data_IF_069020575367
#
_entry.id   IF_069020575367
#
_cell.length_a   1.000
_cell.length_b   1.000
_cell.length_c   1.000
_cell.angle_alpha   90.00
_cell.angle_beta   90.00
_cell.angle_gamma   90.00
#
_symmetry.space_group_name_H-M   'P 1'
#
loop_
_entity.id
_entity.type
_entity.pdbx_description
1 polymer ?
#
# COMPACT_ATOMS: atom_id res chain seq x y z
N UNK A 1 4.21 -2.97 -19.44
CA UNK A 1 4.44 -3.93 -18.09
C UNK A 1 5.56 -2.82 -17.69
N UNK A 2 5.19 -2.58 -16.30
CA UNK A 2 5.96 -2.20 -15.38
C UNK A 2 7.34 -2.57 -15.35
N UNK A 3 8.43 -1.73 -15.25
CA UNK A 3 9.61 -2.13 -15.42
C UNK A 3 10.63 -1.02 -14.17
N UNK A 4 11.99 -1.45 -13.71
CA UNK A 4 12.85 -0.59 -13.35
C UNK A 4 12.12 0.56 -11.98
N UNK A 5 11.40 -0.72 -11.16
CA UNK A 5 10.60 0.08 -10.18
C UNK A 5 11.95 0.48 -9.05
N UNK A 6 12.19 1.68 -8.44
CA UNK A 6 12.89 1.87 -7.73
C UNK A 6 12.26 3.02 -6.46
N UNK A 7 13.09 2.73 -5.65
CA UNK A 7 12.42 3.43 -3.89
C UNK A 7 14.00 4.44 -3.60
N UNK A 8 14.45 5.82 -3.74
CA UNK A 8 15.57 6.71 -3.41
C UNK A 8 16.20 6.33 -2.31
N UNK A 9 17.41 7.06 -2.24
CA UNK A 9 17.85 6.32 -0.82
C UNK A 9 16.84 7.24 1.06
N UNK A 10 16.36 8.53 -0.06
CA UNK A 10 15.70 8.73 1.16
C UNK A 10 14.40 7.85 1.83
N UNK A 11 13.80 6.60 0.69
CA UNK A 11 12.69 6.10 0.95
C UNK A 11 11.27 7.14 0.71
N UNK A 12 11.82 8.40 0.05
CA UNK A 12 10.43 9.11 0.15
C UNK A 12 10.41 9.12 -1.72
N UNK A 13 10.94 9.24 -2.68
CA UNK A 13 10.97 8.61 -3.61
C UNK A 13 10.82 7.57 -4.51
N UNK A 14 9.86 7.34 -5.31
CA UNK A 14 9.38 5.60 -6.32
C UNK A 14 9.52 6.58 -7.57
N UNK A 15 10.31 5.49 -8.12
CA UNK A 15 9.96 5.69 -9.66
C UNK A 15 9.71 4.55 -10.26
N UNK A 16 8.99 4.17 -11.55
CA UNK A 16 9.32 2.99 -12.65
C UNK A 16 9.26 3.46 -13.76
N UNK A 17 9.42 2.46 -14.98
CA UNK A 17 9.11 3.10 -16.34
C UNK A 17 7.95 2.02 -16.66
N UNK A 18 7.44 3.09 -17.29
CA UNK A 18 6.08 2.29 -18.15
C UNK A 18 6.04 2.75 -19.62
N UNK A 19 6.11 2.00 -20.88
CA UNK A 19 6.35 2.34 -22.06
C UNK A 19 7.28 3.48 -22.62
N UNK A 20 8.36 3.15 -22.06
CA UNK A 20 9.32 3.74 -21.99
C UNK A 20 9.33 5.46 -21.76
N UNK A 21 8.50 5.82 -20.84
CA UNK A 21 8.47 7.22 -19.81
C UNK A 21 9.12 6.83 -18.52
N UNK A 22 9.36 7.55 -17.69
CA UNK A 22 9.48 7.39 -16.49
C UNK A 22 8.83 7.99 -15.09
N UNK A 23 7.87 6.72 -14.89
CA UNK A 23 6.73 7.65 -13.77
C UNK A 23 7.60 8.04 -12.54
N UNK A 24 7.29 9.36 -11.68
CA UNK A 24 8.18 9.74 -10.50
C UNK A 24 6.83 9.86 -10.06
N UNK A 25 7.14 9.22 -8.46
CA UNK A 25 6.24 9.74 -7.46
C UNK A 25 6.72 10.42 -6.17
N UNK A 26 6.70 11.73 -5.47
CA UNK A 26 7.36 11.76 -3.94
C UNK A 26 6.23 11.97 -3.32
N UNK A 27 6.70 11.56 -1.72
CA UNK A 27 6.01 11.16 -0.17
C UNK A 27 6.64 12.52 0.25
N UNK A 28 5.69 12.98 1.00
CA UNK A 28 6.41 14.15 2.43
C UNK A 28 6.79 13.53 3.22
N UNK A 29 6.32 12.45 3.37
CA UNK A 29 6.86 10.83 4.77
C UNK A 29 7.30 9.84 4.19
N UNK A 30 8.69 9.18 4.37
CA UNK A 30 9.31 7.87 4.58
C UNK A 30 7.95 6.53 3.84
N UNK A 31 7.94 6.03 2.89
CA UNK A 31 7.24 4.79 2.84
C UNK A 31 7.95 3.46 2.84
N UNK A 32 6.91 3.13 3.81
CA UNK A 32 7.52 1.62 4.14
C UNK A 32 7.46 0.82 3.48
N UNK A 33 6.61 0.45 2.47
CA UNK A 33 6.38 -0.46 1.56
C UNK A 33 6.02 -0.09 -0.20
N UNK A 34 6.88 -0.61 -1.13
CA UNK A 34 6.39 -0.74 -2.34
C UNK A 34 6.07 -1.97 -2.77
N UNK A 35 5.33 -1.98 -3.64
CA UNK A 35 4.91 -3.59 -4.29
C UNK A 35 4.34 -3.27 -5.46
N UNK A 36 5.06 -3.85 -6.77
CA UNK A 36 4.46 -4.29 -8.20
C UNK A 36 3.34 -5.29 -7.83
N UNK A 37 2.12 -4.95 -8.47
CA UNK A 37 0.94 -6.08 -8.64
C UNK A 37 1.26 -6.19 -9.89
N UNK A 38 2.14 -7.21 -10.28
CA UNK A 38 2.34 -7.62 -12.10
C UNK A 38 0.97 -8.08 -12.51
N UNK A 39 -0.26 -8.96 -11.76
CA UNK A 39 -0.95 -9.24 -12.58
C UNK A 39 -2.55 -8.46 -12.92
N UNK A 40 -1.96 -7.04 -12.57
CA UNK A 40 -2.84 -6.05 -12.47
C UNK A 40 -1.78 -4.82 -12.78
N UNK A 41 -1.04 -5.17 -13.27
CA UNK A 41 -0.04 -3.75 -13.51
C UNK A 41 0.07 -2.67 -12.98
N UNK A 42 -0.40 -2.66 -11.86
CA UNK A 42 -0.51 -1.57 -10.71
C UNK A 42 0.68 -1.48 -9.63
N UNK A 43 1.00 -0.13 -9.13
CA UNK A 43 1.76 -0.58 -8.00
C UNK A 43 0.96 0.01 -6.81
N UNK A 44 1.48 -0.90 -5.90
CA UNK A 44 0.76 -0.31 -4.26
C UNK A 44 1.83 0.34 -3.27
N UNK A 45 1.71 1.44 -3.02
CA UNK A 45 2.51 2.21 -2.04
C UNK A 45 1.74 2.20 -0.81
N UNK A 46 2.77 1.51 0.68
CA UNK A 46 2.07 2.45 1.83
C UNK A 46 3.21 3.33 2.45
N UNK A 47 2.42 4.21 2.87
CA UNK A 47 3.28 5.52 3.22
C UNK A 47 3.63 5.43 5.09
N UNK A 48 3.68 6.22 5.20
CA UNK A 48 4.04 6.61 6.92
C UNK A 48 2.19 7.36 7.04
N UNK A 49 1.63 7.01 8.35
CA UNK A 49 0.12 7.59 8.19
C UNK A 49 0.00 9.35 8.39
N UNK A 50 1.35 9.47 8.66
CA UNK A 50 1.54 11.33 8.61
C UNK A 50 1.47 11.64 7.34
N UNK A 51 1.20 11.03 6.24
CA UNK A 51 0.92 11.65 5.08
C UNK A 51 -0.13 12.05 4.57
N UNK A 52 -0.95 10.98 5.05
CA UNK A 52 -2.53 11.06 4.47
C UNK A 52 -3.59 10.36 5.54
N UNK A 53 -3.11 10.45 6.63
CA UNK A 53 -4.18 9.73 7.81
C UNK A 53 -4.13 8.12 7.33
N UNK A 54 -5.61 8.21 7.79
CA UNK A 54 -6.20 6.58 7.09
C UNK A 54 -6.21 6.32 6.04
N UNK A 55 -5.58 7.07 5.01
CA UNK A 55 -5.73 6.57 4.00
C UNK A 55 -3.77 6.90 3.46
N UNK A 56 -3.39 5.90 4.27
CA UNK A 56 -1.85 6.20 3.74
C UNK A 56 -1.40 4.94 2.51
N UNK A 57 -2.38 4.14 2.16
CA UNK A 57 -2.26 2.98 1.19
C UNK A 57 -2.68 3.71 -0.13
N UNK A 58 -1.57 3.78 -1.42
CA UNK A 58 -1.84 4.14 -2.52
C UNK A 58 -1.34 3.09 -3.71
N UNK A 59 -2.97 3.44 -4.61
CA UNK A 59 -2.53 2.29 -5.65
C UNK A 59 -2.54 2.90 -6.64
N UNK A 60 -1.66 2.84 -7.77
CA UNK A 60 -1.31 3.95 -8.84
C UNK A 60 -1.40 2.46 -9.48
N UNK A 61 -2.10 2.76 -11.27
CA UNK A 61 -1.91 2.48 -12.45
C UNK A 61 -0.88 2.15 -13.09
N UNK A 62 -0.33 1.53 -14.11
CA UNK A 62 1.13 1.84 -15.18
C UNK A 62 1.23 2.77 -15.15
N UNK A 63 -0.02 4.15 -15.85
CA UNK A 63 0.57 5.03 -16.18
C UNK A 63 0.98 6.63 -14.97
N UNK A 64 0.99 5.82 -13.67
CA UNK A 64 0.86 6.59 -12.42
C UNK A 64 -0.46 7.64 -12.10
N UNK A 65 -1.43 7.06 -12.54
CA UNK A 65 -2.46 7.93 -11.84
C UNK A 65 -2.90 6.86 -10.68
N UNK A 66 -2.98 7.93 -9.63
CA UNK A 66 -3.61 7.39 -8.14
C UNK A 66 -5.01 6.78 -8.52
N UNK A 67 -5.41 5.32 -8.61
CA UNK A 67 -6.59 4.48 -9.02
C UNK A 67 -7.55 4.39 -7.42
N UNK A 68 -6.54 4.29 -6.94
CA UNK A 68 -7.27 4.06 -5.08
C UNK A 68 -6.50 4.62 -3.61
N UNK A 69 -6.72 5.15 -2.96
CA UNK A 69 -6.53 5.30 -2.01
C UNK A 69 -7.60 5.11 -0.57
N UNK A 70 -7.57 3.53 -0.51
CA UNK A 70 -8.94 3.35 0.47
C UNK A 70 -8.31 3.82 1.62
N UNK A 71 -9.66 4.28 2.53
CA UNK A 71 -10.06 4.84 3.93
C UNK A 71 -10.01 3.34 4.70
N UNK A 72 -8.71 3.48 5.99
CA UNK A 72 -9.56 2.45 6.80
C UNK A 72 -11.43 2.26 7.09
N UNK A 73 -11.61 0.81 7.58
CA UNK A 73 -12.57 0.83 7.37
C UNK A 73 -13.62 1.04 8.91
N UNK A 74 -12.53 1.34 9.94
CA UNK A 74 -13.00 1.46 11.44
C UNK A 74 -12.27 2.61 11.86
N UNK A 75 -12.94 3.46 13.00
CA UNK A 75 -11.86 4.67 13.52
C UNK A 75 -10.84 4.17 14.77
N UNK A 76 -11.10 2.79 14.91
CA UNK A 76 -9.96 1.97 15.15
C UNK A 76 -9.00 2.01 15.29
N UNK A 77 -8.42 1.83 13.34
CA UNK A 77 -7.45 1.87 12.55
C UNK A 77 -6.97 3.22 12.08
N UNK A 78 -5.62 3.63 12.01
CA UNK A 78 -5.39 4.90 11.52
C UNK A 78 -4.29 4.74 10.63
N UNK A 79 -3.83 3.66 10.15
CA UNK A 79 -3.56 3.18 8.93
C UNK A 79 -2.98 1.85 8.92
N UNK A 80 -2.14 2.35 7.01
CA UNK A 80 -1.66 0.37 7.30
C UNK A 80 -0.50 0.31 7.61
N UNK A 81 0.38 -0.49 8.29
CA UNK A 81 1.68 -0.91 8.17
C UNK A 81 2.57 -1.40 7.07
N UNK A 82 1.70 -2.03 6.59
CA UNK A 82 2.87 -3.54 5.83
C UNK A 82 1.68 -4.21 5.07
N UNK A 83 1.84 -5.00 4.12
CA UNK A 83 1.14 -5.84 2.95
C UNK A 83 1.93 -7.25 2.93
N UNK A 84 1.51 -8.13 3.56
CA UNK A 84 2.05 -9.68 3.09
C UNK A 84 1.86 -9.81 1.65
N UNK A 85 2.29 -9.25 1.05
CA UNK A 85 1.91 -9.68 -0.71
C UNK A 85 2.76 -11.33 -1.20
N UNK A 86 1.42 -11.74 -1.68
CA UNK A 86 1.42 -12.95 -2.63
C UNK A 86 1.36 -13.00 -4.08
N UNK A 87 2.15 -13.06 -5.12
CA UNK A 87 1.85 -12.93 -6.16
C UNK A 87 0.78 -13.61 -6.71
N UNK A 88 -0.20 -13.58 -7.92
CA UNK A 88 -0.88 -14.28 -8.43
C UNK A 88 -2.44 -14.35 -7.22
N UNK A 89 -2.01 -13.61 -6.30
CA UNK A 89 -3.42 -13.28 -4.99
C UNK A 89 -3.94 -12.54 -5.30
N UNK A 90 -5.40 -11.57 -5.17
CA UNK A 90 -6.40 -11.37 -4.82
C UNK A 90 -6.51 -10.75 -3.59
N UNK A 91 -6.36 -11.55 -2.90
CA UNK A 91 -6.55 -11.47 -1.78
C UNK A 91 -5.43 -11.41 -0.34
N UNK A 92 -5.13 -10.35 0.04
CA UNK A 92 -3.88 -9.81 0.74
C UNK A 92 -3.42 -9.62 2.06
N UNK A 93 -3.04 -10.26 2.92
CA UNK A 93 -2.96 -9.54 4.52
C UNK A 93 -2.48 -8.93 4.70
N UNK A 94 -3.30 -7.52 5.50
CA UNK A 94 -2.77 -6.58 5.74
C UNK A 94 -2.40 -6.12 7.43
N UNK A 95 -1.45 -5.80 7.19
CA UNK A 95 -1.68 -5.28 9.04
C UNK A 95 -1.65 -3.73 8.97
N UNK A 96 -2.26 -3.56 10.38
CA UNK A 96 -2.90 -2.35 10.37
C UNK A 96 -2.23 -1.78 11.30
N UNK A 97 -2.44 -0.36 11.58
CA UNK A 97 -2.01 1.05 12.71
C UNK A 97 -3.26 0.86 13.14
N UNK A 98 -3.16 0.56 15.38
CA UNK A 98 -4.57 0.53 15.81
C UNK A 98 -4.23 1.49 16.86
N UNK A 99 -5.08 2.38 17.04
CA UNK A 99 -4.81 3.27 18.38
C UNK A 99 -5.39 1.90 19.87
N UNK A 100 -5.38 0.80 20.08
CA UNK A 100 -5.25 -0.33 20.92
C UNK A 100 -4.09 -0.06 21.59
N UNK A 101 -4.13 -0.65 22.58
CA UNK A 101 -2.39 -0.72 23.64
C UNK A 101 -2.25 -2.29 24.05
N UNK A 102 -2.96 -3.10 23.00
CA UNK A 102 -2.92 -4.60 22.80
C UNK A 102 -1.36 -5.02 22.21
N UNK A 103 -1.11 -6.36 22.62
CA UNK A 103 0.41 -7.15 22.80
C UNK A 103 0.28 -7.15 21.29
N UNK A 104 -0.97 -7.50 20.29
CA UNK A 104 -0.62 -7.86 19.37
C UNK A 104 -1.61 -6.99 18.00
N UNK A 105 -0.32 -7.57 16.64
CA UNK A 105 -0.82 -6.14 15.80
C UNK A 105 -1.91 -6.59 15.02
N UNK A 106 -2.66 -5.83 14.57
CA UNK A 106 -4.19 -5.88 14.01
C UNK A 106 -3.89 -6.46 12.30
N UNK A 107 -4.72 -7.29 11.99
CA UNK A 107 -4.68 -7.87 10.19
C UNK A 107 -5.82 -8.15 9.75
N UNK A 108 -6.18 -7.69 8.48
CA UNK A 108 -6.96 -7.87 7.60
C UNK A 108 -6.56 -8.45 6.21
N UNK A 109 -7.66 -9.00 5.46
CA UNK A 109 -7.45 -9.37 4.16
C UNK A 109 -8.02 -7.72 3.44
N UNK A 110 -7.39 -7.56 2.63
CA UNK A 110 -7.28 -6.38 1.53
C UNK A 110 -7.40 -7.27 0.12
N UNK A 111 -8.50 -6.68 -0.69
CA UNK A 111 -8.68 -7.37 -2.19
C UNK A 111 -8.19 -6.26 -3.07
N UNK A 112 -7.12 -6.55 -3.43
CA UNK A 112 -6.52 -5.97 -4.78
C UNK A 112 -7.12 -5.37 -6.17
N UNK A 113 -8.53 -6.05 -6.56
CA UNK A 113 -9.31 -5.80 -7.50
C UNK A 113 -10.43 -4.32 -6.92
N UNK A 114 -10.90 -4.31 -5.96
CA UNK A 114 -11.56 -3.60 -5.49
C UNK A 114 -11.73 -2.34 -4.41
N UNK A 115 -10.24 -3.11 -4.00
CA UNK A 115 -9.36 -1.98 -2.46
C UNK A 115 -10.32 -1.97 -1.24
N UNK A 116 -11.37 -3.40 -1.14
CA UNK A 116 -12.12 -3.25 0.22
C UNK A 116 -11.37 -4.26 1.09
N UNK A 117 -11.39 -3.67 2.56
CA UNK A 117 -10.87 -4.49 4.08
C UNK A 117 -12.01 -5.36 4.67
N UNK A 118 -11.22 -6.62 4.40
CA UNK A 118 -12.17 -7.58 5.43
C UNK A 118 -11.47 -8.38 6.12
N UNK A 119 -11.96 -9.31 7.30
CA UNK A 119 -11.70 -10.43 7.64
C UNK A 119 -10.73 -10.26 8.85
N UNK A 120 -10.92 -8.92 9.50
CA UNK A 120 -10.05 -8.11 10.58
C UNK A 120 -9.95 -9.53 11.82
N UNK A 121 -8.80 -9.48 12.02
CA UNK A 121 -8.53 -10.14 13.40
C UNK A 121 -6.58 -9.81 14.01
N UNK A 122 -6.55 -10.46 15.34
CA UNK A 122 -5.23 -9.95 15.77
C UNK A 122 -4.32 -11.19 15.13
N UNK A 123 -2.80 -10.91 15.03
CA UNK A 123 -1.37 -11.42 14.46
C UNK A 123 -1.18 -12.96 14.95
N UNK A 124 -1.55 -13.31 15.95
CA UNK A 124 -1.18 -14.62 16.90
C UNK A 124 -0.53 -15.08 16.10
#
# INVERSE_FOLDING_TARGET
MISNLKVDSSGRNISWMHSNLTISKSFKMKVFQVVEIKFLNQILIISDCKENGEKNMFIYNENGYCIANPKMPSSEFYGVYSIWYRDNNKLQTVVLLSNDNTSYEKKCEFNLENYVFSNFSETK
#
